data_IF_345835584058
#
_entry.id   IF_345835584058
#
_cell.length_a   1.000
_cell.length_b   1.000
_cell.length_c   1.000
_cell.angle_alpha   90.00
_cell.angle_beta   90.00
_cell.angle_gamma   90.00
#
_symmetry.space_group_name_H-M   'P 1'
#
loop_
_entity.id
_entity.type
_entity.pdbx_description
1 polymer ?
#
# COMPACT_ATOMS: atom_id res chain seq x y z
N UNK A 1 5.44 3.59 33.61
CA UNK A 1 6.00 2.58 33.28
C UNK A 1 5.24 2.56 31.81
N UNK A 2 5.74 2.05 30.85
CA UNK A 2 5.78 1.48 29.27
C UNK A 2 4.93 0.67 29.46
N UNK A 3 4.45 0.58 28.33
CA UNK A 3 3.93 -0.22 27.64
C UNK A 3 3.18 0.76 25.85
N UNK A 4 4.50 0.65 25.25
CA UNK A 4 4.49 1.39 23.61
C UNK A 4 3.53 -0.25 22.86
N UNK A 5 2.05 0.30 22.84
CA UNK A 5 1.77 -0.85 22.23
C UNK A 5 0.88 -0.43 20.53
N UNK A 6 2.49 -0.47 20.02
CA UNK A 6 2.93 -0.31 18.64
C UNK A 6 2.46 -1.96 18.01
N UNK A 7 1.21 -1.96 18.33
CA UNK A 7 0.20 -3.05 17.40
C UNK A 7 0.25 -2.93 16.10
N UNK A 8 1.18 -3.25 15.45
CA UNK A 8 1.10 -2.82 13.85
C UNK A 8 0.39 -3.79 13.37
N UNK A 9 -1.05 -3.92 13.44
CA UNK A 9 -1.91 -4.25 13.12
C UNK A 9 -1.46 -5.02 11.38
N UNK A 10 -1.42 -6.15 10.98
CA UNK A 10 -1.42 -6.99 9.87
C UNK A 10 -2.70 -6.14 9.30
N UNK A 11 -2.95 -5.88 8.74
CA UNK A 11 -3.66 -4.88 8.09
C UNK A 11 -3.91 -5.51 6.83
N UNK A 12 -4.56 -6.66 6.64
CA UNK A 12 -4.81 -7.58 5.50
C UNK A 12 -5.36 -6.79 4.31
N UNK A 13 -3.83 -6.09 3.52
CA UNK A 13 -4.59 -5.43 2.41
C UNK A 13 -5.18 -6.36 1.26
N UNK A 14 -6.18 -5.42 0.89
CA UNK A 14 -7.05 -6.59 0.13
C UNK A 14 -6.53 -6.20 -0.92
N UNK A 15 -5.89 -7.01 -1.92
CA UNK A 15 -4.87 -6.42 -3.17
C UNK A 15 -5.12 -7.93 -3.79
N UNK A 16 -5.40 -7.45 -4.96
CA UNK A 16 -5.35 -8.96 -5.73
C UNK A 16 -3.88 -9.13 -6.20
N UNK A 17 -2.98 -11.04 -6.29
CA UNK A 17 -2.28 -11.13 -6.41
C UNK A 17 -1.06 -10.06 -7.27
N UNK A 18 -0.94 -9.75 -8.36
CA UNK A 18 -0.79 -8.91 -9.46
C UNK A 18 -0.49 -7.78 -9.23
N UNK A 19 -1.04 -7.30 -8.20
CA UNK A 19 -0.91 -5.28 -7.18
C UNK A 19 0.34 -5.75 -6.39
N UNK A 20 0.15 -7.17 -5.57
CA UNK A 20 1.16 -6.88 -4.49
C UNK A 20 2.64 -7.29 -5.37
N UNK A 21 2.98 -7.75 -6.32
CA UNK A 21 4.00 -8.55 -7.13
C UNK A 21 4.52 -6.56 -7.48
N UNK A 22 3.39 -6.22 -8.27
CA UNK A 22 3.85 -5.25 -8.79
C UNK A 22 4.28 -4.03 -7.63
N UNK A 23 3.80 -4.12 -6.62
CA UNK A 23 4.63 -2.89 -5.57
C UNK A 23 5.39 -3.37 -5.18
N UNK A 24 5.84 -5.20 -4.88
CA UNK A 24 7.05 -5.39 -4.43
C UNK A 24 8.15 -4.94 -5.24
N UNK A 25 8.08 -5.18 -6.98
CA UNK A 25 8.95 -4.86 -7.81
C UNK A 25 9.38 -3.25 -7.87
N UNK A 26 8.05 -2.50 -7.32
CA UNK A 26 8.63 -0.65 -7.62
C UNK A 26 9.16 -0.31 -6.32
N UNK A 27 9.06 -1.02 -5.29
CA UNK A 27 9.48 -0.85 -3.92
C UNK A 27 8.31 -0.07 -3.03
N UNK A 28 7.41 -0.19 -3.03
CA UNK A 28 5.84 0.69 -2.72
C UNK A 28 5.67 -0.18 -2.02
N UNK A 29 4.93 0.56 -0.62
CA UNK A 29 4.12 -0.33 0.62
C UNK A 29 3.13 -0.03 0.37
N UNK A 30 2.59 -1.25 0.01
CA UNK A 30 0.95 -1.18 -0.44
C UNK A 30 -0.13 -0.98 0.97
N UNK A 31 0.71 -0.93 2.40
CA UNK A 31 0.29 -0.19 3.46
C UNK A 31 0.32 1.05 3.19
N UNK A 32 1.04 1.88 2.83
CA UNK A 32 0.95 3.16 2.91
C UNK A 32 0.40 3.78 1.86
N UNK A 33 -0.53 2.60 0.39
CA UNK A 33 -1.60 3.42 -0.40
C UNK A 33 -2.68 2.87 0.22
N UNK A 34 -3.78 4.37 -0.18
CA UNK A 34 -5.41 4.23 0.13
C UNK A 34 -5.73 3.28 -0.98
N UNK A 35 -6.58 2.36 -0.98
CA UNK A 35 -7.18 1.64 -2.31
C UNK A 35 -8.46 2.63 -2.48
N UNK A 36 -8.31 2.57 -3.48
CA UNK A 36 -9.72 3.07 -4.01
C UNK A 36 -10.57 2.67 -4.71
N UNK A 37 -10.67 1.15 -4.74
CA UNK A 37 -11.57 -0.17 -5.58
C UNK A 37 -12.68 -0.53 -4.31
N UNK A 38 -13.36 -1.16 -4.89
CA UNK A 38 -14.65 -1.54 -4.13
C UNK A 38 -13.98 -2.23 -2.92
N UNK A 39 -14.56 -1.73 -1.80
CA UNK A 39 -14.27 -2.35 -0.37
C UNK A 39 -12.61 -2.00 0.00
N UNK A 40 -11.77 -0.80 -0.34
CA UNK A 40 -11.12 -0.54 -0.19
C UNK A 40 -9.91 -1.18 -0.80
N UNK A 41 -9.91 -2.20 -2.20
CA UNK A 41 -9.03 -3.19 -2.47
C UNK A 41 -8.29 -2.34 -3.47
N UNK A 42 -7.13 -2.30 -3.01
CA UNK A 42 -5.92 -1.84 -3.73
C UNK A 42 -5.96 -2.21 -5.27
N UNK A 43 -5.82 -0.94 -6.42
CA UNK A 43 -5.76 -1.15 -7.90
C UNK A 43 -4.42 -1.07 -8.20
N UNK A 44 -4.26 -1.67 -9.36
CA UNK A 44 -2.78 -1.40 -10.11
C UNK A 44 -2.86 -0.03 -10.17
N UNK A 45 -3.80 0.84 -10.58
CA UNK A 45 -4.15 2.51 -10.30
C UNK A 45 -3.30 3.13 -9.57
N UNK A 46 -3.53 2.97 -8.35
CA UNK A 46 -3.60 3.00 -6.87
C UNK A 46 -1.83 3.09 -6.52
N UNK A 47 -1.19 1.92 -6.81
CA UNK A 47 0.19 1.70 -6.79
C UNK A 47 0.71 2.59 -8.03
N UNK A 48 0.41 2.53 -8.97
CA UNK A 48 1.12 4.03 -10.27
C UNK A 48 0.83 4.64 -9.83
N UNK A 49 -0.32 5.49 -9.30
CA UNK A 49 -0.43 6.70 -8.52
C UNK A 49 0.35 6.94 -7.69
N UNK A 50 0.63 6.01 -7.21
CA UNK A 50 1.50 6.01 -5.79
C UNK A 50 2.82 6.47 -6.13
N UNK A 51 3.80 5.59 -7.03
CA UNK A 51 4.35 5.31 -7.70
C UNK A 51 4.96 6.92 -7.85
N UNK A 52 4.06 7.43 -8.62
CA UNK A 52 4.56 8.74 -9.90
C UNK A 52 4.22 9.69 -8.67
N UNK A 53 3.51 9.69 -7.78
CA UNK A 53 3.44 10.91 -6.53
C UNK A 53 4.87 11.13 -5.98
N UNK A 54 5.63 9.52 -5.26
CA UNK A 54 6.83 9.80 -4.89
C UNK A 54 7.59 10.25 -6.23
N UNK A 55 7.80 9.97 -7.33
CA UNK A 55 8.63 10.72 -8.62
C UNK A 55 8.69 11.76 -8.38
N UNK A 56 7.33 12.22 -8.24
CA UNK A 56 7.33 14.06 -8.38
C UNK A 56 7.71 14.77 -6.98
N UNK A 57 7.93 14.27 -6.07
CA UNK A 57 8.15 14.84 -5.28
C UNK A 57 9.66 14.99 -4.61
N UNK A 58 10.34 14.35 -5.84
CA UNK A 58 12.08 14.51 -5.53
C UNK A 58 12.74 15.24 -6.84
#
# INVERSE_FOLDING_TARGET
MTTSEDDQETRKILVTPAVRQLAREKGVNLNEITGTGFSGRILKDDVIRHVELQNSEG
#
